data_IF_227846233673
#
_entry.id   IF_227846233673
#
_cell.length_a   1.000
_cell.length_b   1.000
_cell.length_c   1.000
_cell.angle_alpha   90.00
_cell.angle_beta   90.00
_cell.angle_gamma   90.00
#
_symmetry.space_group_name_H-M   'P 1'
#
loop_
_entity.id
_entity.type
_entity.pdbx_description
1 polymer ?
#
# COMPACT_ATOMS: atom_id res chain seq x y z
N UNK A 1 6.20 -7.92 10.84
CA UNK A 1 4.54 -7.36 10.74
C UNK A 1 4.00 -9.14 10.44
N UNK A 2 2.95 -9.28 11.05
CA UNK A 2 1.39 -10.24 11.23
C UNK A 2 0.83 -10.49 9.86
N UNK A 3 0.73 -10.97 9.13
CA UNK A 3 -0.30 -11.30 7.87
C UNK A 3 -1.16 -12.49 8.26
N UNK A 4 -1.94 -12.78 7.94
CA UNK A 4 -3.03 -14.06 7.68
C UNK A 4 -3.76 -13.81 6.37
N UNK A 5 -3.76 -14.76 6.09
CA UNK A 5 -4.29 -15.07 4.48
C UNK A 5 -5.29 -16.28 4.62
N UNK A 6 -6.34 -16.09 3.95
CA UNK A 6 -7.55 -17.38 3.58
C UNK A 6 -7.84 -17.25 1.87
N UNK A 7 -7.79 -18.45 1.42
CA UNK A 7 -8.19 -18.82 0.52
C UNK A 7 -7.42 -18.29 -0.73
N UNK A 8 -6.40 -18.22 -0.74
CA UNK A 8 -5.38 -18.01 -2.09
C UNK A 8 -5.55 -18.86 -2.71
N UNK A 9 -5.75 -19.75 -3.36
CA UNK A 9 -5.99 -21.54 -4.35
C UNK A 9 -5.87 -22.15 -3.64
N UNK A 10 -4.48 -22.94 -3.72
CA UNK A 10 -3.91 -23.81 -2.34
C UNK A 10 -3.53 -23.38 -1.18
N UNK A 11 -3.49 -22.13 -1.01
CA UNK A 11 -3.59 -21.60 0.49
C UNK A 11 -4.49 -21.73 1.28
N UNK A 12 -5.38 -22.48 2.13
CA UNK A 12 -6.45 -22.27 2.65
C UNK A 12 -6.40 -21.35 3.87
N UNK A 13 -5.63 -21.49 4.16
CA UNK A 13 -4.95 -20.75 5.57
C UNK A 13 -3.53 -20.46 6.05
N UNK A 14 -2.87 -19.39 6.24
CA UNK A 14 -1.66 -19.07 7.00
C UNK A 14 -1.54 -17.95 7.70
N UNK A 15 -0.81 -17.99 8.60
CA UNK A 15 -0.35 -16.88 9.46
C UNK A 15 1.32 -16.78 9.53
N UNK A 16 1.84 -15.76 8.60
CA UNK A 16 2.89 -15.19 8.33
C UNK A 16 3.57 -14.19 9.51
N UNK A 17 4.62 -14.43 10.10
CA UNK A 17 5.51 -13.43 10.40
C UNK A 17 6.26 -12.62 9.60
N UNK A 18 6.23 -11.68 8.91
CA UNK A 18 6.97 -11.30 7.86
C UNK A 18 8.07 -10.65 8.52
N UNK A 19 9.26 -10.81 8.01
CA UNK A 19 10.69 -10.00 8.27
C UNK A 19 11.16 -9.54 7.43
N UNK A 20 12.16 -8.36 7.42
CA UNK A 20 12.81 -7.29 6.19
C UNK A 20 12.85 -8.66 5.39
N UNK A 21 13.51 -10.01 5.58
CA UNK A 21 13.77 -11.02 4.91
C UNK A 21 13.31 -12.43 4.98
N UNK A 22 12.12 -13.09 4.31
CA UNK A 22 10.93 -13.78 4.50
C UNK A 22 11.31 -14.37 3.20
N UNK A 23 12.00 -15.96 3.56
CA UNK A 23 12.11 -16.92 2.20
C UNK A 23 10.92 -17.74 2.42
N UNK A 24 10.49 -18.41 1.43
CA UNK A 24 9.56 -19.56 1.68
C UNK A 24 9.82 -20.58 0.96
N UNK A 25 10.15 -21.50 1.25
CA UNK A 25 10.93 -23.07 1.24
C UNK A 25 9.94 -23.86 1.20
N UNK A 26 9.99 -25.25 0.73
CA UNK A 26 9.05 -26.59 0.15
C UNK A 26 8.87 -27.07 -0.95
N UNK A 27 8.00 -27.56 -1.43
CA UNK A 27 7.99 -28.50 -2.45
C UNK A 27 7.56 -28.00 -3.23
N UNK A 28 7.61 -27.67 -4.97
CA UNK A 28 6.60 -27.36 -5.91
C UNK A 28 5.05 -27.51 -5.96
N UNK A 29 4.90 -26.53 -6.37
CA UNK A 29 3.08 -26.47 -6.07
C UNK A 29 2.45 -26.46 -4.52
N UNK A 30 2.88 -25.87 -3.25
CA UNK A 30 2.75 -25.69 -1.96
C UNK A 30 2.21 -24.34 -1.70
N UNK A 31 2.05 -23.26 -2.68
CA UNK A 31 1.27 -22.50 -2.78
C UNK A 31 2.72 -21.16 -2.81
N UNK A 32 3.53 -21.68 -2.30
CA UNK A 32 5.09 -20.20 -1.96
C UNK A 32 5.38 -19.28 -2.92
N UNK A 33 4.88 -19.54 -4.37
CA UNK A 33 5.02 -18.78 -5.19
C UNK A 33 3.54 -17.36 -5.59
N UNK A 34 2.72 -18.27 -4.85
CA UNK A 34 1.05 -17.46 -4.38
C UNK A 34 1.39 -16.56 -3.50
N UNK A 35 1.64 -17.13 -2.32
CA UNK A 35 1.82 -15.50 -1.23
C UNK A 35 2.83 -14.97 -1.29
N UNK A 36 3.90 -15.53 -2.26
CA UNK A 36 5.23 -14.20 -2.30
C UNK A 36 4.49 -13.01 -3.45
N UNK A 37 3.35 -13.67 -3.91
CA UNK A 37 3.01 -12.77 -5.50
C UNK A 37 2.15 -11.48 -4.74
N UNK A 38 1.16 -12.44 -3.97
CA UNK A 38 0.20 -11.71 -3.09
C UNK A 38 0.79 -10.64 -2.52
N UNK A 39 1.95 -11.03 -1.21
CA UNK A 39 2.51 -10.06 -0.55
C UNK A 39 3.25 -9.28 -1.86
N UNK A 40 3.77 -9.27 -2.85
CA UNK A 40 4.60 -8.53 -3.07
C UNK A 40 3.58 -7.25 -4.69
N UNK A 41 2.46 -7.93 -4.56
CA UNK A 41 1.27 -7.32 -5.82
C UNK A 41 0.93 -5.94 -4.33
N UNK A 42 0.45 -6.26 -2.99
CA UNK A 42 -0.31 -5.78 -2.27
C UNK A 42 0.57 -4.82 -1.98
N UNK A 43 1.98 -5.20 -1.37
CA UNK A 43 2.84 -3.82 -0.79
C UNK A 43 4.16 -3.25 -1.52
N UNK A 44 3.62 -3.62 -3.08
CA UNK A 44 4.22 -3.13 -4.19
C UNK A 44 3.35 -1.85 -4.95
N UNK A 45 4.39 -1.53 -6.09
CA UNK A 45 3.55 -0.25 -6.69
C UNK A 45 2.49 -0.83 -7.48
N UNK A 46 1.72 -1.95 -8.19
CA UNK A 46 0.96 -2.54 -8.76
C UNK A 46 -0.33 -2.73 -7.19
N UNK A 47 -0.64 -2.73 -6.49
CA UNK A 47 -1.38 -2.70 -5.40
C UNK A 47 -2.13 -1.45 -4.94
N UNK A 48 -0.77 -0.27 -4.90
CA UNK A 48 -0.54 0.70 -4.57
C UNK A 48 -1.19 1.95 -5.76
N UNK A 49 -0.96 1.43 -6.87
CA UNK A 49 -2.02 2.20 -8.24
C UNK A 49 -3.41 1.41 -8.63
N UNK A 50 -3.62 0.46 -8.02
CA UNK A 50 -5.20 -0.49 -8.37
C UNK A 50 -6.10 0.63 -6.68
N UNK A 51 -4.88 0.54 -5.89
CA UNK A 51 -5.87 1.10 -4.76
C UNK A 51 -6.02 2.80 -5.02
N UNK A 52 -5.24 3.48 -5.17
CA UNK A 52 -5.19 5.03 -5.81
C UNK A 52 -6.59 4.73 -6.62
N UNK A 53 -6.07 4.08 -7.65
CA UNK A 53 -7.71 4.30 -9.05
C UNK A 53 -8.69 4.05 -7.80
N UNK A 54 -8.91 2.60 -7.51
CA UNK A 54 -10.31 2.65 -6.59
C UNK A 54 -10.45 3.62 -5.50
N UNK A 55 -9.68 4.27 -4.57
CA UNK A 55 -10.06 5.73 -3.92
C UNK A 55 -10.66 6.60 -4.84
N UNK A 56 -9.78 7.25 -5.32
CA UNK A 56 -10.08 8.13 -6.85
C UNK A 56 -11.90 8.08 -7.16
N UNK A 57 -11.88 6.66 -7.37
CA UNK A 57 -13.25 6.39 -7.54
C UNK A 57 -14.26 6.28 -6.59
N UNK A 58 -14.38 6.47 -5.57
CA UNK A 58 -15.15 6.29 -4.32
C UNK A 58 -15.24 5.02 -4.46
N UNK A 59 -14.60 3.99 -4.27
CA UNK A 59 -14.80 2.56 -4.66
C UNK A 59 -14.28 2.02 -2.99
N UNK A 60 -13.85 2.72 -2.45
CA UNK A 60 -12.93 2.58 -0.64
C UNK A 60 -13.54 3.52 0.03
N UNK A 61 -14.66 2.87 0.80
CA UNK A 61 -14.53 3.87 2.11
C UNK A 61 -13.45 4.10 3.17
N UNK A 62 -12.13 5.14 3.00
CA UNK A 62 -11.34 5.00 3.15
C UNK A 62 -11.50 6.73 3.75
N UNK A 63 -11.78 6.71 4.53
CA UNK A 63 -11.88 8.55 5.90
C UNK A 63 -10.40 8.51 6.14
N UNK A 64 -9.40 9.52 4.86
CA UNK A 64 -8.53 10.03 5.37
C UNK A 64 -8.65 11.63 5.58
N UNK A 65 -10.08 12.12 5.26
CA UNK A 65 -10.45 13.41 5.24
C UNK A 65 -9.96 14.33 6.16
N UNK A 66 -10.12 14.14 7.32
CA UNK A 66 -10.01 15.36 8.62
C UNK A 66 -8.17 15.84 8.14
N UNK A 67 -7.13 14.54 7.65
CA UNK A 67 -5.98 15.41 7.11
C UNK A 67 -5.73 15.77 5.66
N UNK A 68 -6.36 15.10 4.95
CA UNK A 68 -6.39 16.07 3.76
C UNK A 68 -7.00 17.00 3.05
N UNK A 69 -8.58 17.48 4.14
CA UNK A 69 -9.25 18.36 3.76
C UNK A 69 -8.48 19.29 3.69
N UNK A 70 -7.61 19.75 5.47
CA UNK A 70 -6.34 20.50 5.69
C UNK A 70 -5.36 21.23 4.75
N UNK A 71 -4.69 20.00 3.95
CA UNK A 71 -3.63 19.93 2.79
C UNK A 71 -4.22 20.65 1.87
N UNK A 72 -5.32 20.20 1.37
CA UNK A 72 -6.44 20.77 0.22
C UNK A 72 -6.56 22.16 0.14
N UNK A 73 -6.97 22.54 1.17
CA UNK A 73 -7.49 24.08 1.49
C UNK A 73 -6.18 24.80 1.38
N UNK A 74 -5.09 24.75 2.52
CA UNK A 74 -4.07 25.20 2.46
C UNK A 74 -3.25 25.06 0.92
N UNK A 75 -3.39 24.07 -0.35
CA UNK A 75 -2.54 24.12 -1.18
C UNK A 75 -3.49 25.22 -1.98
N UNK A 76 -4.81 25.43 -2.09
CA UNK A 76 -5.53 25.99 -3.23
C UNK A 76 -5.07 27.65 -2.49
N UNK A 77 -5.51 27.80 -0.66
CA UNK A 77 -4.98 29.42 -1.14
C UNK A 77 -4.01 30.09 -0.77
N UNK A 78 -2.37 29.29 -0.30
CA UNK A 78 -1.26 29.20 -0.32
C UNK A 78 -0.33 29.23 -1.64
N UNK A 79 -0.74 27.90 -2.06
CA UNK A 79 -0.02 27.06 -3.24
C UNK A 79 0.86 26.07 -2.58
N UNK A 80 0.97 25.89 -1.16
CA UNK A 80 1.93 25.00 -0.92
C UNK A 80 0.87 24.69 0.65
N UNK A 81 1.57 23.19 1.05
CA UNK A 81 0.99 22.57 2.42
C UNK A 81 2.36 21.95 2.79
N UNK A 82 2.02 21.58 4.18
CA UNK A 82 3.14 20.72 4.93
C UNK A 82 2.35 19.77 5.59
N UNK A 83 2.75 18.01 4.97
CA UNK A 83 2.13 17.46 5.42
C UNK A 83 3.47 16.35 6.95
N UNK A 84 2.84 16.20 7.82
CA UNK A 84 4.01 15.83 8.73
C UNK A 84 3.39 14.38 8.56
N UNK A 85 3.95 13.68 7.39
CA UNK A 85 4.23 12.31 6.74
C UNK A 85 4.34 11.24 8.16
N UNK A 86 5.38 11.47 9.39
CA UNK A 86 5.33 10.46 10.36
C UNK A 86 4.24 10.23 11.15
N UNK A 87 3.93 11.58 11.70
CA UNK A 87 2.36 11.32 11.95
C UNK A 87 1.09 10.73 11.09
N UNK A 88 1.32 10.91 9.75
CA UNK A 88 0.17 10.62 8.89
C UNK A 88 0.36 8.61 8.68
N UNK A 89 1.67 8.01 8.44
CA UNK A 89 1.79 6.78 8.74
C UNK A 89 1.50 6.46 10.01
N UNK A 90 1.55 6.82 11.05
CA UNK A 90 1.58 6.85 12.60
C UNK A 90 -0.51 6.38 12.70
N UNK A 91 -0.78 7.38 12.72
CA UNK A 91 -2.32 7.28 12.31
C UNK A 91 -2.88 6.39 11.24
N UNK A 92 -2.31 6.18 9.98
CA UNK A 92 -3.11 5.81 9.37
C UNK A 92 -2.36 4.18 8.53
N UNK A 93 -1.06 3.79 8.74
CA UNK A 93 -0.87 2.81 8.06
C UNK A 93 -1.08 1.52 8.18
N UNK A 94 -1.57 1.04 9.54
CA UNK A 94 -2.71 0.17 9.67
C UNK A 94 -4.14 -0.38 8.25
N UNK A 95 -4.66 1.27 8.79
CA UNK A 95 -5.87 0.92 7.57
C UNK A 95 -5.49 1.55 5.98
N UNK A 96 -4.70 2.17 5.90
CA UNK A 96 -3.89 2.55 4.52
C UNK A 96 -3.58 0.74 3.97
N UNK A 97 -2.93 0.27 4.40
CA UNK A 97 -2.42 -1.21 3.63
C UNK A 97 -3.55 -1.96 3.98
N UNK A 98 -4.70 -1.95 4.90
CA UNK A 98 -5.77 -3.07 4.89
C UNK A 98 -6.47 -2.63 3.62
N UNK A 99 -6.52 -1.31 3.38
CA UNK A 99 -7.08 -1.18 2.03
C UNK A 99 -6.77 -1.35 1.04
N UNK A 100 -5.60 -1.49 0.74
CA UNK A 100 -4.94 -1.56 -0.41
C UNK A 100 -5.07 -3.19 -0.47
N UNK A 101 -5.28 -4.28 0.72
CA UNK A 101 -5.17 -5.53 0.83
C UNK A 101 -6.94 -5.58 0.25
N UNK A 102 -8.12 -5.02 0.68
CA UNK A 102 -9.28 -5.26 0.66
C UNK A 102 -9.85 -5.22 -0.76
N UNK A 103 -8.70 -4.34 -1.75
CA UNK A 103 -9.04 -4.50 -3.30
C UNK A 103 -8.42 -5.20 -4.00
N UNK A 104 -7.63 -6.13 -3.21
CA UNK A 104 -6.88 -7.33 -4.07
C UNK A 104 -7.71 -7.80 -4.62
N UNK A 105 -9.29 -8.46 -4.52
CA UNK A 105 -9.80 -9.72 -4.74
C UNK A 105 -9.73 -8.91 -6.33
N UNK A 106 -9.79 -7.79 -6.73
CA UNK A 106 -10.51 -7.43 -8.15
C UNK A 106 -9.17 -7.33 -8.81
N UNK A 107 -8.14 -7.56 -8.77
CA UNK A 107 -6.91 -7.73 -9.29
C UNK A 107 -5.45 -8.63 -8.89
N UNK A 108 -6.14 -9.31 -7.78
CA UNK A 108 -4.72 -10.22 -7.34
C UNK A 108 -5.09 -11.56 -8.75
N UNK A 109 -6.23 -11.39 -9.39
CA UNK A 109 -6.20 -12.86 -10.16
C UNK A 109 -5.25 -12.48 -11.78
N UNK A 110 -5.44 -10.97 -12.13
CA UNK A 110 -4.77 -10.53 -13.71
C UNK A 110 -3.19 -10.84 -12.77
N UNK A 111 -2.79 -10.01 -11.30
CA UNK A 111 -1.62 -9.87 -11.22
C UNK A 111 -0.68 -11.05 -11.27
N UNK A 112 -1.05 -12.32 -10.55
CA UNK A 112 -0.69 -13.56 -10.12
C UNK A 112 -0.55 -14.35 -11.49
N UNK A 113 -1.67 -14.27 -12.73
CA UNK A 113 -2.13 -14.90 -13.64
C UNK A 113 -2.82 -16.30 -13.32
N UNK A 114 -4.22 -16.63 -12.79
CA UNK A 114 -4.78 -17.74 -12.29
C UNK A 114 -6.32 -17.32 -12.47
N UNK A 115 -7.24 -18.24 -12.72
CA UNK A 115 -8.60 -17.71 -12.56
C UNK A 115 -9.28 -17.57 -11.61
N UNK A 116 -10.41 -16.76 -11.72
CA UNK A 116 -11.00 -15.99 -10.38
C UNK A 116 -11.04 -17.01 -9.49
N UNK A 117 -11.95 -18.36 -10.10
CA UNK A 117 -12.46 -19.46 -9.09
C UNK A 117 -11.28 -19.38 -7.79
N UNK A 118 -10.17 -19.40 -7.88
CA UNK A 118 -9.33 -19.85 -6.77
C UNK A 118 -9.34 -18.60 -5.81
N UNK A 119 -9.83 -17.60 -6.09
CA UNK A 119 -9.81 -16.27 -5.26
C UNK A 119 -11.03 -16.25 -4.57
N UNK A 120 -12.30 -16.77 -4.64
CA UNK A 120 -13.90 -16.23 -4.61
C UNK A 120 -13.93 -15.88 -3.01
N UNK A 121 -13.63 -16.46 -2.45
CA UNK A 121 -13.27 -15.74 -0.60
C UNK A 121 -11.95 -15.51 0.22
N UNK A 122 -11.06 -14.97 -1.12
CA UNK A 122 -9.32 -14.66 -0.67
C UNK A 122 -9.71 -13.61 0.45
N UNK A 123 -9.54 -13.38 1.43
CA UNK A 123 -8.70 -12.64 2.51
C UNK A 123 -7.22 -12.62 2.65
N UNK A 124 -6.87 -11.40 2.70
CA UNK A 124 -5.92 -11.04 3.46
C UNK A 124 -5.32 -9.68 4.38
N UNK A 125 -5.19 -9.73 5.53
CA UNK A 125 -4.63 -8.58 6.17
C UNK A 125 -3.64 -9.06 7.07
N UNK A 126 -3.01 -7.76 6.95
CA UNK A 126 -1.97 -7.53 7.97
C UNK A 126 -2.05 -6.40 9.55
N UNK A 127 -0.94 -6.96 10.32
CA UNK A 127 -1.15 -6.48 11.48
C UNK A 127 0.15 -5.95 11.74
N UNK A 128 0.53 -4.45 12.21
CA UNK A 128 1.39 -3.86 12.45
C UNK A 128 1.66 -3.56 13.48
N UNK A 129 1.39 -3.95 14.81
CA UNK A 129 1.88 -4.20 16.07
C UNK A 129 3.11 -3.88 16.95
N UNK A 130 3.67 -4.70 16.19
CA UNK A 130 5.61 -4.83 16.33
C UNK A 130 6.15 -4.56 15.69
N UNK A 131 6.11 -3.75 14.36
CA UNK A 131 6.97 -3.25 13.46
C UNK A 131 6.40 -1.75 13.08
N UNK A 132 5.66 -0.82 13.42
CA UNK A 132 4.99 -0.03 13.08
C UNK A 132 6.28 0.76 13.71
N UNK A 133 6.87 0.93 14.14
CA UNK A 133 7.96 2.11 14.84
C UNK A 133 9.38 1.46 14.21
N UNK A 134 10.08 0.69 13.58
CA UNK A 134 10.79 0.47 12.95
C UNK A 134 9.78 1.26 11.07
N UNK A 135 8.81 0.78 11.05
CA UNK A 135 8.57 1.76 9.35
C UNK A 135 8.59 3.24 9.71
N UNK A 136 7.94 3.64 10.69
CA UNK A 136 7.87 5.29 11.13
C UNK A 136 9.25 6.00 11.23
N UNK A 137 10.72 5.30 11.85
CA UNK A 137 11.75 5.17 11.54
C UNK A 137 12.56 5.50 10.02
N UNK A 138 12.44 4.07 9.46
CA UNK A 138 12.56 4.19 7.92
C UNK A 138 11.95 5.02 7.13
N UNK A 139 10.77 6.19 7.58
CA UNK A 139 10.04 7.04 6.84
C UNK A 139 10.82 8.10 7.38
N UNK A 140 11.16 8.65 8.39
CA UNK A 140 12.09 9.72 8.97
C UNK A 140 13.41 9.66 8.08
N UNK A 141 14.10 8.39 7.57
CA UNK A 141 15.42 8.59 6.97
C UNK A 141 15.20 8.35 5.75
N UNK A 142 13.85 8.19 4.53
CA UNK A 142 14.05 8.81 3.59
C UNK A 142 13.42 9.69 3.44
N UNK A 143 14.37 10.28 2.25
CA UNK A 143 14.14 11.36 1.26
C UNK A 143 12.88 10.87 -0.12
N UNK A 144 12.32 12.20 -0.21
CA UNK A 144 11.84 11.76 -1.37
C UNK A 144 11.79 13.31 -2.28
N UNK A 145 11.85 13.29 -3.69
CA UNK A 145 11.44 14.63 -4.29
C UNK A 145 10.86 14.10 -5.90
N UNK A 146 10.21 14.59 -5.95
CA UNK A 146 9.12 14.37 -7.18
C UNK A 146 8.58 15.78 -7.77
N UNK A 147 8.20 15.57 -9.21
CA UNK A 147 7.25 16.54 -9.67
C UNK A 147 5.87 16.21 -10.34
N UNK A 148 5.15 16.46 -10.29
CA UNK A 148 3.75 16.28 -10.85
C UNK A 148 3.43 17.20 -11.79
N UNK A 149 3.06 17.16 -13.28
CA UNK A 149 2.57 18.09 -13.99
C UNK A 149 1.53 17.17 -15.39
N UNK A 150 0.85 18.41 -15.70
CA UNK A 150 -0.31 17.74 -17.02
C UNK A 150 0.44 17.91 -18.25
N UNK A 151 0.48 17.25 -18.95
CA UNK A 151 0.52 16.84 -20.62
C UNK A 151 1.67 16.01 -21.12
N UNK A 152 1.90 16.14 -21.78
CA UNK A 152 3.21 15.39 -22.75
C UNK A 152 4.58 15.74 -22.33
N UNK A 153 4.76 17.09 -22.37
CA UNK A 153 5.53 18.03 -21.84
C UNK A 153 6.43 18.50 -20.53
N UNK A 154 6.72 17.16 -19.77
CA UNK A 154 6.73 17.35 -18.74
C UNK A 154 7.63 18.65 -17.97
N UNK A 155 7.80 20.00 -18.45
CA UNK A 155 8.25 21.28 -18.25
C UNK A 155 7.84 22.20 -17.42
N UNK A 156 6.20 22.12 -17.04
CA UNK A 156 5.47 22.80 -16.61
C UNK A 156 4.86 22.10 -15.31
N UNK A 157 5.75 21.68 -14.38
CA UNK A 157 5.29 20.91 -13.10
C UNK A 157 4.05 22.03 -12.71
N UNK A 158 3.14 21.11 -12.17
CA UNK A 158 1.75 21.65 -11.35
C UNK A 158 2.02 21.50 -9.99
N UNK A 159 2.85 20.86 -9.34
CA UNK A 159 2.98 20.23 -8.21
C UNK A 159 4.47 20.08 -7.97
N UNK A 160 5.12 20.35 -6.93
CA UNK A 160 6.46 19.90 -6.56
C UNK A 160 6.60 19.47 -4.75
N UNK A 161 6.66 18.10 -5.11
CA UNK A 161 6.73 17.14 -3.27
C UNK A 161 8.00 17.08 -3.13
N UNK A 162 8.70 17.51 -1.95
CA UNK A 162 9.59 17.06 -1.27
C UNK A 162 9.56 16.56 0.16
N UNK A 163 10.31 15.69 0.56
CA UNK A 163 10.53 15.17 1.75
C UNK A 163 12.20 15.79 2.00
N UNK A 164 12.54 15.44 3.32
CA UNK A 164 14.12 15.92 3.55
C UNK A 164 14.21 14.34 4.42
N UNK A 165 15.32 14.52 5.43
CA UNK A 165 15.39 13.49 5.90
C UNK A 165 15.60 14.29 7.32
N UNK A 166 14.81 13.47 8.48
CA UNK A 166 14.85 13.96 9.59
C UNK A 166 15.81 13.44 10.45
N UNK A 167 17.09 13.35 10.54
CA UNK A 167 18.42 13.13 11.34
C UNK A 167 17.92 12.88 13.13
#
# INVERSE_FOLDING_TARGET
MKVQIRNLGIVREADIDLKPLTVFIGPNNTGKTWVAYALGGILGLYGWGKYIDAYINSQVNADYHNVLASIQQEILEKGRAALDIVQFTDECLETYVNHVASVAKGWITAFIGVSPQHIKDFTIHFDFLRDKEEILERIKKSAMRTRYGFGKAREEALFNVSKEKRF
#
